data_IF_374341924091
#
_entry.id   IF_374341924091
#
_cell.length_a   1.000
_cell.length_b   1.000
_cell.length_c   1.000
_cell.angle_alpha   90.00
_cell.angle_beta   90.00
_cell.angle_gamma   90.00
#
_symmetry.space_group_name_H-M   'P 1'
#
loop_
_entity.id
_entity.type
_entity.pdbx_description
1 polymer ?
#
# COMPACT_ATOMS: atom_id res chain seq x y z
N UNK A 1 -15.71 -0.46 9.22
CA UNK A 1 -16.05 -0.87 8.49
C UNK A 1 -14.56 -1.02 7.59
N UNK A 2 -14.22 -2.11 7.47
CA UNK A 2 -12.26 -2.26 6.60
C UNK A 2 -12.81 -2.06 4.81
N UNK A 3 -13.68 -2.33 4.68
CA UNK A 3 -13.71 -1.89 3.07
C UNK A 3 -14.37 -0.77 2.85
N UNK A 4 -15.43 -0.27 3.65
CA UNK A 4 -16.10 1.10 3.24
C UNK A 4 -14.69 1.81 3.40
N UNK A 5 -13.76 2.21 4.34
CA UNK A 5 -12.65 2.93 4.64
C UNK A 5 -11.67 2.74 3.06
N UNK A 6 -11.43 1.36 2.85
CA UNK A 6 -10.91 1.18 1.60
C UNK A 6 -11.19 2.24 0.12
N UNK A 7 -12.73 1.65 0.34
CA UNK A 7 -13.33 2.87 -1.11
C UNK A 7 -13.52 3.75 -0.71
N UNK A 8 -13.54 4.27 0.28
CA UNK A 8 -13.23 6.37 0.62
C UNK A 8 -11.53 6.78 0.14
N UNK A 9 -10.37 5.66 0.71
CA UNK A 9 -9.19 6.16 0.15
C UNK A 9 -9.36 5.91 -0.97
N UNK A 10 -9.24 5.02 -1.85
CA UNK A 10 -9.56 5.39 -2.97
C UNK A 10 -9.99 6.46 -3.75
N UNK A 11 -11.22 6.36 -3.36
CA UNK A 11 -12.20 7.45 -3.88
C UNK A 11 -11.34 8.98 -3.88
N UNK A 12 -11.25 9.41 -2.46
CA UNK A 12 -10.66 10.49 -2.78
C UNK A 12 -9.13 10.59 -3.26
N UNK A 13 -8.29 9.75 -2.98
CA UNK A 13 -7.20 9.60 -4.23
C UNK A 13 -7.43 9.65 -5.79
N UNK A 14 -8.39 9.00 -5.98
CA UNK A 14 -8.48 9.04 -7.59
C UNK A 14 -9.75 10.21 -7.71
N UNK A 15 -10.21 11.00 -7.45
CA UNK A 15 -10.90 11.68 -7.96
C UNK A 15 -10.06 13.20 -7.79
N UNK A 16 -10.25 13.88 -9.34
CA UNK A 16 -9.85 15.22 -9.33
C UNK A 16 -10.31 16.06 -8.15
N UNK A 17 -8.88 16.75 -7.27
CA UNK A 17 -8.99 17.89 -6.33
C UNK A 17 -10.41 18.93 -6.72
N UNK A 18 -10.59 19.00 -7.94
CA UNK A 18 -11.69 20.41 -8.15
C UNK A 18 -12.77 19.56 -7.71
N UNK A 19 -13.13 18.49 -8.08
CA UNK A 19 -14.54 17.56 -7.74
C UNK A 19 -14.66 16.57 -6.16
N UNK A 20 -13.67 16.86 -5.33
CA UNK A 20 -13.55 16.80 -4.24
C UNK A 20 -12.55 15.75 -3.66
N UNK A 21 -11.58 15.62 -4.85
CA UNK A 21 -10.36 14.42 -4.08
C UNK A 21 -9.10 14.88 -3.49
N UNK A 22 -9.13 14.47 -1.88
CA UNK A 22 -8.10 14.72 -1.23
C UNK A 22 -7.59 13.73 -0.61
N UNK A 23 -5.79 14.29 -0.57
CA UNK A 23 -5.02 13.05 -0.27
C UNK A 23 -5.44 13.57 1.60
N UNK A 24 -5.63 14.76 2.34
CA UNK A 24 -6.13 14.84 3.72
C UNK A 24 -7.04 14.04 4.22
N UNK A 25 -7.89 13.67 3.34
CA UNK A 25 -9.03 12.90 3.27
C UNK A 25 -8.69 11.49 3.48
N UNK A 26 -8.04 10.85 2.42
CA UNK A 26 -7.38 9.76 1.88
C UNK A 26 -6.72 9.35 2.98
N UNK A 27 -6.00 10.05 3.73
CA UNK A 27 -4.72 9.76 4.67
C UNK A 27 -5.57 9.68 6.09
N UNK A 28 -6.99 10.47 6.30
CA UNK A 28 -7.56 9.98 7.55
C UNK A 28 -8.05 8.76 7.61
N UNK A 29 -8.76 8.15 6.44
CA UNK A 29 -9.52 6.93 6.71
C UNK A 29 -8.51 6.48 6.07
N UNK A 30 -7.27 6.07 5.57
CA UNK A 30 -5.71 5.38 6.03
C UNK A 30 -5.74 5.66 7.44
N UNK A 31 -5.52 6.07 8.45
CA UNK A 31 -5.44 6.34 9.47
C UNK A 31 -6.43 5.28 10.35
N UNK A 32 -7.67 5.54 10.03
CA UNK A 32 -8.86 4.61 10.62
C UNK A 32 -8.47 3.47 10.04
N UNK A 33 -8.05 2.94 9.19
CA UNK A 33 -7.87 1.60 8.83
C UNK A 33 -6.66 1.51 9.60
N UNK A 34 -6.35 2.10 9.96
CA UNK A 34 -4.66 1.66 10.70
C UNK A 34 -5.27 1.18 12.01
N UNK A 35 -6.10 1.93 12.34
CA UNK A 35 -6.57 1.51 14.06
C UNK A 35 -7.33 0.02 14.19
N UNK A 36 -8.04 -0.51 12.59
CA UNK A 36 -9.28 -1.51 12.26
C UNK A 36 -7.97 -3.02 12.53
N UNK A 37 -6.93 -2.57 11.55
CA UNK A 37 -6.09 -3.83 10.82
C UNK A 37 -5.02 -2.68 10.67
N UNK A 38 -3.66 -3.28 11.24
CA UNK A 38 -2.34 -2.58 10.64
C UNK A 38 -2.04 -2.68 9.21
N UNK A 39 -2.49 -3.86 8.93
CA UNK A 39 -2.14 -4.33 7.56
C UNK A 39 -2.52 -3.48 6.41
N UNK A 40 -4.02 -3.42 6.59
CA UNK A 40 -4.39 -2.87 5.81
C UNK A 40 -4.59 -1.28 6.11
N UNK A 41 -4.08 -0.16 7.39
CA UNK A 41 -3.61 0.81 7.34
C UNK A 41 -2.14 0.70 6.78
N UNK A 42 -1.12 -0.02 6.53
CA UNK A 42 -0.15 0.39 5.85
C UNK A 42 0.13 0.35 4.40
N UNK A 43 -0.99 -1.00 3.68
CA UNK A 43 -1.49 -0.87 2.99
C UNK A 43 -2.25 0.28 1.89
N UNK A 44 -2.80 0.88 2.54
CA UNK A 44 -3.50 1.86 2.41
C UNK A 44 -2.76 3.13 2.15
N UNK A 45 -1.90 3.29 3.44
CA UNK A 45 -0.63 4.42 3.05
C UNK A 45 0.29 4.37 1.99
N UNK A 46 1.02 2.71 1.61
CA UNK A 46 1.51 2.86 0.42
C UNK A 46 0.65 2.76 -0.67
N UNK A 47 -0.30 2.52 -0.75
CA UNK A 47 -1.31 2.76 -1.93
C UNK A 47 -1.13 4.31 -2.39
N UNK A 48 -1.27 5.12 -1.25
CA UNK A 48 -1.97 6.88 -1.54
C UNK A 48 -0.06 6.94 -1.63
N UNK A 49 0.93 6.33 -1.69
CA UNK A 49 2.09 6.91 -1.86
C UNK A 49 3.09 6.75 -3.13
N UNK A 50 2.42 5.05 -3.50
CA UNK A 50 2.45 4.59 -5.05
C UNK A 50 1.71 5.75 -6.32
N UNK A 51 0.34 6.21 -5.80
CA UNK A 51 -0.31 7.08 -6.26
C UNK A 51 0.69 8.40 -6.95
N UNK A 52 1.26 8.68 -5.86
CA UNK A 52 2.06 9.89 -6.11
C UNK A 52 3.45 9.65 -5.93
N UNK A 53 3.43 8.69 -6.83
CA UNK A 53 5.25 8.47 -7.36
C UNK A 53 6.24 8.50 -5.55
N UNK A 54 5.94 8.10 -4.29
CA UNK A 54 6.73 8.26 -3.26
C UNK A 54 6.79 7.00 -3.22
N UNK A 55 7.74 6.05 -4.13
CA UNK A 55 7.95 5.01 -3.87
C UNK A 55 8.71 4.63 -2.46
N UNK A 56 9.97 5.20 -2.50
CA UNK A 56 10.59 4.79 -1.13
C UNK A 56 9.79 4.82 0.35
N UNK A 57 8.74 5.57 -0.04
CA UNK A 57 7.98 5.84 1.53
C UNK A 57 6.93 4.68 0.93
N UNK A 58 6.86 4.18 0.21
CA UNK A 58 5.58 3.14 -0.54
C UNK A 58 6.34 1.83 0.34
N UNK A 59 7.89 1.65 -0.11
CA UNK A 59 8.48 0.46 0.27
C UNK A 59 8.05 0.19 1.54
N UNK A 60 8.68 1.46 2.39
CA UNK A 60 8.60 0.72 3.64
C UNK A 60 7.05 0.79 4.44
N UNK A 61 6.31 1.08 3.76
CA UNK A 61 5.00 0.99 4.43
C UNK A 61 4.39 -0.64 3.57
N UNK A 62 4.99 -0.95 2.98
CA UNK A 62 4.23 -2.19 1.96
C UNK A 62 5.23 -3.63 2.77
N UNK A 63 6.49 -2.88 3.15
CA UNK A 63 7.02 -3.73 3.80
C UNK A 63 6.72 -4.28 5.24
N UNK A 64 5.52 -2.98 5.79
CA UNK A 64 5.53 -3.42 7.17
C UNK A 64 4.20 -4.21 7.34
N UNK A 65 3.58 -4.13 6.15
CA UNK A 65 2.56 -4.62 5.59
C UNK A 65 2.86 -5.94 5.81
N UNK A 66 3.91 -6.15 4.94
CA UNK A 66 3.68 -7.92 4.43
C UNK A 66 4.37 -8.43 5.91
N UNK A 67 5.20 -8.06 6.27
CA UNK A 67 5.92 -8.08 7.60
C UNK A 67 4.91 -8.82 8.99
N UNK A 68 4.15 -8.08 8.99
CA UNK A 68 3.06 -8.16 10.05
C UNK A 68 2.00 -9.48 8.85
N UNK A 69 1.52 -8.99 7.97
CA UNK A 69 0.05 -10.04 7.30
C UNK A 69 0.96 -11.37 6.59
N UNK A 70 2.03 -11.25 5.95
CA UNK A 70 2.79 -12.05 4.94
C UNK A 70 1.37 -13.26 4.59
N UNK A 71 0.88 -12.11 3.39
CA UNK A 71 -0.01 -12.81 3.13
C UNK A 71 0.48 -12.77 1.57
N UNK A 72 -0.30 -13.52 0.70
CA UNK A 72 -0.32 -13.80 -1.05
C UNK A 72 -0.50 -11.66 -1.45
N UNK A 73 -1.85 -11.23 -1.13
CA UNK A 73 -1.58 -9.93 -1.51
C UNK A 73 -0.70 -8.67 -0.72
N UNK A 74 -0.44 -9.05 0.41
CA UNK A 74 0.89 -8.14 1.19
C UNK A 74 2.32 -8.33 0.25
N UNK A 75 2.47 -9.95 0.00
CA UNK A 75 3.29 -10.22 -1.41
C UNK A 75 3.70 -9.54 -2.40
N UNK A 76 2.25 -9.53 -2.87
CA UNK A 76 1.70 -8.95 -4.35
C UNK A 76 2.19 -7.69 -4.49
N UNK A 77 1.60 -6.88 -3.17
CA UNK A 77 1.88 -5.44 -3.50
C UNK A 77 3.30 -5.13 -3.46
N UNK A 78 3.81 -5.58 -2.50
CA UNK A 78 5.59 -5.43 -2.33
C UNK A 78 6.29 -5.99 -3.72
N UNK A 79 6.10 -7.01 -4.40
CA UNK A 79 6.43 -8.04 -5.13
C UNK A 79 6.71 -6.71 -6.47
N UNK A 80 5.20 -6.28 -6.65
CA UNK A 80 4.57 -5.21 -7.81
C UNK A 80 5.60 -3.63 -7.95
N UNK A 81 5.83 -3.44 -6.45
CA UNK A 81 6.51 -2.12 -6.45
C UNK A 81 7.80 -2.18 -6.50
N UNK A 82 8.70 -3.71 -6.38
CA UNK A 82 10.13 -3.95 -6.82
C UNK A 82 10.21 -3.90 -7.59
N UNK A 83 9.72 -4.43 -8.88
CA UNK A 83 9.40 -5.25 -9.92
C UNK A 83 9.33 -3.83 -10.98
N UNK A 84 8.10 -3.44 -10.85
CA UNK A 84 7.60 -1.99 -11.81
C UNK A 84 7.85 -0.61 -11.57
N UNK A 85 7.71 -0.49 -10.41
CA UNK A 85 8.05 1.01 -9.88
C UNK A 85 9.38 1.19 -10.16
N UNK A 86 9.97 0.25 -8.98
CA UNK A 86 11.44 0.71 -8.45
C UNK A 86 12.47 0.21 -9.08
N UNK A 87 11.90 -0.70 -10.27
CA UNK A 87 13.08 -1.40 -11.38
C UNK A 87 13.70 -2.32 -10.39
N UNK A 88 14.21 -2.73 -9.50
CA UNK A 88 14.81 -3.56 -8.81
C UNK A 88 14.41 -4.66 -8.98
N UNK A 89 15.00 -5.87 -9.80
CA UNK A 89 14.82 -7.17 -9.83
C UNK A 89 15.34 -7.96 -8.59
N UNK A 90 16.25 -7.27 -8.40
CA UNK A 90 16.95 -8.18 -7.03
C UNK A 90 16.36 -8.66 -6.13
N UNK A 91 15.42 -7.40 -5.51
CA UNK A 91 15.32 -7.23 -4.39
C UNK A 91 13.32 -8.03 -4.53
N UNK A 92 13.35 -7.94 -5.84
CA UNK A 92 11.72 -8.27 -6.66
C UNK A 92 11.95 -10.26 -6.36
N UNK A 93 13.45 -10.69 -6.75
CA UNK A 93 13.56 -11.99 -7.13
C UNK A 93 13.68 -12.57 -5.42
N UNK A 94 14.55 -11.66 -4.41
CA UNK A 94 14.87 -11.68 -3.58
C UNK A 94 13.15 -12.34 -2.13
N UNK A 95 12.35 -11.42 -2.58
CA UNK A 95 11.32 -11.40 -2.31
C UNK A 95 9.92 -12.48 -2.30
N UNK A 96 10.42 -12.42 -3.91
CA UNK A 96 9.81 -13.72 -3.99
C UNK A 96 10.73 -15.52 -3.96
N UNK A 97 11.50 -14.94 -3.18
CA UNK A 97 12.32 -16.31 -2.91
C UNK A 97 12.03 -17.00 -1.27
N UNK A 98 12.09 -15.49 -0.69
CA UNK A 98 11.57 -16.06 0.55
C UNK A 98 10.15 -16.13 0.66
N UNK A 99 9.08 -15.54 -0.04
CA UNK A 99 7.81 -15.82 0.12
C UNK A 99 7.80 -17.42 -0.13
N UNK A 100 8.13 -17.83 -1.33
CA UNK A 100 7.68 -19.27 -1.87
C UNK A 100 8.69 -20.36 -0.90
N UNK A 101 9.51 -19.99 -0.13
CA UNK A 101 10.31 -21.34 0.68
C UNK A 101 9.90 -21.14 1.84
N UNK A 102 8.85 -20.53 2.58
CA UNK A 102 8.16 -20.63 3.76
C UNK A 102 7.60 -22.11 3.88
#
# INVERSE_FOLDING_TARGET
HIETRWALVMLYIELPGIIGGSEKKAQKYADELMALSKVDGYLAKGYIDVYFSRYTKAEINYKKAHEIGNSKTTFEKLYDLYLNKLKDKVKANKLKEQFENK
#
